data_IF_502443584880
#
_entry.id   IF_502443584880
#
_cell.length_a   1.000
_cell.length_b   1.000
_cell.length_c   1.000
_cell.angle_alpha   90.00
_cell.angle_beta   90.00
_cell.angle_gamma   90.00
#
_symmetry.space_group_name_H-M   'P 1'
#
loop_
_entity.id
_entity.type
_entity.pdbx_description
1 polymer ?
#
# COMPACT_ATOMS: atom_id res chain seq x y z
N UNK A 1 8.20 12.20 5.86
CA UNK A 1 6.99 12.93 5.10
C UNK A 1 5.70 12.10 4.36
N UNK A 2 6.30 11.49 3.55
CA UNK A 2 5.15 10.92 2.84
C UNK A 2 3.73 10.03 3.48
N UNK A 3 4.67 9.18 4.54
CA UNK A 3 3.77 8.31 5.15
C UNK A 3 2.36 9.22 5.99
N UNK A 4 2.62 10.63 6.30
CA UNK A 4 2.13 11.68 7.45
C UNK A 4 1.12 11.87 6.04
N UNK A 5 1.20 12.37 5.36
CA UNK A 5 0.75 13.06 4.02
C UNK A 5 -0.58 11.91 3.50
N UNK A 6 -0.02 10.53 3.68
CA UNK A 6 -0.73 9.85 2.63
C UNK A 6 -1.80 9.58 3.98
N UNK A 7 -1.81 9.20 5.32
CA UNK A 7 -2.48 9.25 6.44
C UNK A 7 -3.81 10.64 6.67
N UNK A 8 -3.04 11.55 6.42
CA UNK A 8 -4.09 12.99 6.49
C UNK A 8 -4.76 12.89 5.14
N UNK A 9 -4.79 12.78 4.09
CA UNK A 9 -5.30 12.51 2.80
C UNK A 9 -6.45 11.80 2.83
N UNK A 10 -6.06 10.47 3.13
CA UNK A 10 -7.09 9.58 3.62
C UNK A 10 -8.10 9.35 4.52
N UNK A 11 -7.36 9.80 5.57
CA UNK A 11 -8.72 9.86 6.46
C UNK A 11 -9.14 11.31 6.08
N UNK A 12 -8.71 12.87 5.61
CA UNK A 12 -9.92 13.42 5.03
C UNK A 12 -10.99 13.25 4.05
N UNK A 13 -10.35 12.23 2.92
CA UNK A 13 -11.10 11.40 1.73
C UNK A 13 -12.51 10.83 2.48
N UNK A 14 -11.84 9.66 3.85
CA UNK A 14 -12.81 9.48 4.55
C UNK A 14 -13.93 9.71 5.06
N UNK A 15 -13.35 11.29 5.70
CA UNK A 15 -14.34 12.00 5.99
C UNK A 15 -14.98 13.00 5.37
N UNK A 16 -14.74 12.76 3.97
CA UNK A 16 -15.71 13.64 2.97
C UNK A 16 -17.04 12.43 2.55
N UNK A 17 -16.97 11.06 2.94
CA UNK A 17 -17.98 9.98 2.56
C UNK A 17 -17.36 9.54 1.51
N UNK A 18 -16.17 9.12 1.21
CA UNK A 18 -15.54 8.19 0.27
C UNK A 18 -15.09 7.06 1.02
N UNK A 19 -15.52 5.79 0.25
CA UNK A 19 -14.60 4.53 0.80
C UNK A 19 -12.94 4.66 -0.02
N UNK A 20 -12.42 4.53 1.47
CA UNK A 20 -10.87 4.80 1.11
C UNK A 20 -10.27 3.53 2.26
N UNK A 21 -9.30 2.84 0.81
CA UNK A 21 -8.46 1.74 1.16
C UNK A 21 -7.25 2.29 1.09
N UNK A 22 -6.24 1.80 1.92
CA UNK A 22 -4.99 2.08 2.00
C UNK A 22 -4.40 0.81 1.60
N UNK A 23 -3.17 0.11 0.62
CA UNK A 23 -2.99 -0.78 0.75
C UNK A 23 -1.25 -0.22 0.77
N UNK A 24 0.16 -0.88 1.54
CA UNK A 24 1.12 -0.36 2.10
C UNK A 24 1.97 -1.45 2.83
N UNK A 25 3.09 -1.30 3.03
CA UNK A 25 4.27 -2.15 3.20
C UNK A 25 3.48 -3.08 4.74
N UNK A 26 4.07 -4.14 5.11
CA UNK A 26 3.83 -4.87 6.22
C UNK A 26 4.83 -3.59 7.40
N UNK A 27 4.60 -4.04 8.81
CA UNK A 27 5.27 -3.54 9.72
C UNK A 27 5.10 -4.37 11.00
N UNK A 28 6.75 -4.93 11.36
CA UNK A 28 6.08 -5.79 12.42
C UNK A 28 5.26 -5.60 13.59
N UNK A 29 4.75 -6.18 13.98
CA UNK A 29 3.63 -6.67 14.90
C UNK A 29 2.10 -6.20 14.42
N UNK A 30 2.39 -5.30 12.89
CA UNK A 30 0.95 -4.88 12.45
C UNK A 30 -0.11 -5.60 12.12
N UNK A 31 -1.41 -5.31 12.07
CA UNK A 31 -2.57 -6.72 11.44
C UNK A 31 -2.21 -6.47 9.68
N UNK A 32 -2.64 -7.81 9.35
CA UNK A 32 -2.50 -7.88 7.74
C UNK A 32 -3.57 -6.67 7.20
N UNK A 33 -4.55 -6.36 8.19
CA UNK A 33 -6.10 -5.70 7.13
C UNK A 33 -6.23 -5.27 8.68
N UNK A 34 -6.87 -4.12 9.11
CA UNK A 34 -7.55 -3.22 9.97
C UNK A 34 -8.42 -2.19 8.71
N UNK A 35 -8.98 -1.88 10.19
CA UNK A 35 -10.13 -0.51 10.07
C UNK A 35 -9.48 0.85 11.36
N UNK A 36 -9.08 2.00 10.54
CA UNK A 36 -9.47 2.46 11.35
C UNK A 36 -9.28 4.20 10.86
N UNK A 37 -9.50 5.19 11.57
CA UNK A 37 -10.04 6.48 11.16
C UNK A 37 -10.93 6.53 9.88
N UNK A 38 -11.91 5.50 9.59
CA UNK A 38 -12.74 5.32 8.66
C UNK A 38 -12.18 4.80 7.56
N UNK A 39 -10.65 4.35 7.58
CA UNK A 39 -10.37 4.19 6.06
C UNK A 39 -9.75 2.25 6.41
N UNK A 40 -9.98 1.69 5.29
CA UNK A 40 -9.81 -0.09 5.09
C UNK A 40 -7.89 0.56 5.00
N UNK A 41 -7.11 -0.72 5.94
CA UNK A 41 -5.46 -0.65 5.88
C UNK A 41 -5.53 -2.00 5.39
N UNK A 42 -4.73 -2.51 4.36
CA UNK A 42 -4.21 -3.66 3.65
C UNK A 42 -3.28 -3.32 3.84
N UNK A 43 -2.18 -4.16 4.62
CA UNK A 43 -0.18 -4.54 4.30
C UNK A 43 -0.32 -5.66 3.73
N UNK A 44 0.78 -5.26 2.38
CA UNK A 44 1.42 -6.74 1.65
C UNK A 44 2.33 -7.10 3.11
N UNK A 45 2.04 -8.37 2.99
CA UNK A 45 2.71 -9.37 3.50
C UNK A 45 3.75 -9.68 3.37
N UNK A 46 5.26 -9.54 4.59
CA UNK A 46 6.56 -9.87 3.95
C UNK A 46 6.78 -11.33 3.33
N UNK A 47 6.82 -11.20 2.35
CA UNK A 47 7.50 -12.27 1.72
C UNK A 47 9.18 -11.99 1.85
N UNK A 48 9.92 -12.90 1.86
CA UNK A 48 11.33 -12.57 2.01
C UNK A 48 11.93 -11.88 1.06
N UNK A 49 11.94 -10.43 0.68
CA UNK A 49 12.55 -9.83 0.06
C UNK A 49 14.31 -10.38 -0.06
N UNK A 50 14.86 -11.58 -0.75
CA UNK A 50 16.17 -11.54 -0.70
C UNK A 50 17.25 -10.41 -0.48
N UNK A 51 16.36 -8.88 -1.19
CA UNK A 51 17.33 -8.14 -1.48
C UNK A 51 17.40 -7.16 -0.24
N UNK A 52 18.12 -6.53 0.81
CA UNK A 52 18.26 -5.48 1.50
C UNK A 52 17.88 -4.19 0.94
N UNK A 53 17.14 -3.83 1.51
CA UNK A 53 16.67 -2.46 1.45
C UNK A 53 18.03 -1.20 1.77
N UNK A 54 19.01 -1.37 0.66
CA UNK A 54 19.83 -0.74 0.45
C UNK A 54 20.30 -0.36 -1.01
N UNK A 55 21.27 0.88 -1.11
CA UNK A 55 21.56 1.12 -2.23
C UNK A 55 22.15 0.90 -3.76
N UNK A 56 22.70 -0.07 -3.23
CA UNK A 56 22.89 -1.23 -4.66
C UNK A 56 22.27 -2.11 -4.50
N UNK A 57 20.84 -2.57 -3.91
CA UNK A 57 19.93 -3.78 -4.65
C UNK A 57 18.59 -2.73 -4.44
N UNK A 58 18.74 -1.23 -4.16
CA UNK A 58 17.12 -0.70 -4.10
C UNK A 58 16.05 -0.68 -5.05
N UNK A 59 16.69 -0.64 -6.47
CA UNK A 59 16.03 -1.00 -7.48
C UNK A 59 15.27 -2.54 -7.53
N UNK A 60 16.10 -3.35 -7.01
CA UNK A 60 16.12 -5.26 -6.99
C UNK A 60 14.85 -5.11 -5.73
N UNK A 61 15.04 -4.88 -4.71
CA UNK A 61 13.74 -4.55 -3.34
C UNK A 61 12.57 -3.91 -4.29
N UNK A 62 12.31 -2.63 -4.61
CA UNK A 62 11.38 -1.68 -5.47
C UNK A 62 10.52 -2.98 -6.21
N UNK A 63 11.25 -3.40 -7.02
CA UNK A 63 10.08 -4.61 -7.86
C UNK A 63 9.95 -5.48 -6.91
N UNK A 64 10.78 -6.17 -6.36
CA UNK A 64 10.04 -7.55 -5.06
C UNK A 64 8.74 -6.77 -4.68
N UNK A 65 8.96 -5.45 -3.94
CA UNK A 65 8.28 -4.94 -2.81
C UNK A 65 6.72 -4.65 -3.69
N UNK A 66 6.90 -4.22 -5.19
CA UNK A 66 5.52 -3.91 -6.18
C UNK A 66 4.92 -5.16 -6.09
N UNK A 67 5.72 -6.72 -6.72
CA UNK A 67 5.05 -7.84 -6.77
C UNK A 67 4.61 -8.33 -5.46
N UNK A 68 4.66 -8.07 -4.35
CA UNK A 68 3.74 -8.17 -3.07
C UNK A 68 2.79 -7.14 -2.94
N UNK A 69 2.70 -5.94 -3.25
CA UNK A 69 1.89 -5.09 -3.04
C UNK A 69 0.65 -5.08 -4.07
N UNK A 70 0.84 -5.55 -5.25
CA UNK A 70 0.40 -5.77 -6.30
C UNK A 70 -0.82 -7.13 -5.64
N UNK A 71 0.24 -7.85 -5.28
CA UNK A 71 -0.73 -9.11 -4.83
C UNK A 71 -2.05 -8.63 -3.48
N UNK A 72 -1.42 -8.05 -2.56
CA UNK A 72 -1.91 -7.07 -1.73
C UNK A 72 -3.66 -6.35 -2.40
N UNK A 73 -3.01 -5.28 -3.77
CA UNK A 73 -4.22 -4.27 -3.91
C UNK A 73 -4.98 -5.60 -4.64
N UNK A 74 -4.78 -6.53 -5.66
CA UNK A 74 -5.77 -7.35 -5.65
C UNK A 74 -6.63 -8.12 -5.41
N UNK A 75 -6.26 -8.87 -3.69
CA UNK A 75 -6.98 -9.51 -2.77
C UNK A 75 -8.25 -8.39 -2.44
N UNK A 76 -7.13 -6.77 -2.35
CA UNK A 76 -8.38 -6.01 -2.12
C UNK A 76 -9.40 -5.39 -2.89
N UNK A 77 -9.57 -6.08 -4.23
CA UNK A 77 -10.59 -6.00 -5.24
C UNK A 77 -11.62 -7.00 -5.37
N UNK A 78 -11.05 -8.57 -4.37
CA UNK A 78 -11.81 -9.12 -3.66
C UNK A 78 -13.17 -9.07 -3.42
N UNK A 79 -13.30 -8.12 -2.61
CA UNK A 79 -14.03 -7.49 -1.68
C UNK A 79 -15.02 -6.17 -2.19
N UNK A 80 -14.34 -5.69 -3.40
CA UNK A 80 -15.20 -4.52 -4.08
C UNK A 80 -14.52 -3.76 -4.87
N UNK A 81 -15.31 -2.96 -5.83
CA UNK A 81 -14.10 -2.40 -6.86
C UNK A 81 -13.92 -0.77 -6.76
N UNK A 82 -13.10 -0.24 -7.22
CA UNK A 82 -12.74 1.03 -6.97
C UNK A 82 -12.65 2.02 -8.21
N UNK A 83 -13.07 3.01 -8.10
CA UNK A 83 -13.22 4.33 -9.20
C UNK A 83 -11.73 4.56 -9.58
N UNK A 84 -11.16 4.67 -8.75
CA UNK A 84 -9.65 5.28 -8.51
C UNK A 84 -8.37 5.20 -7.54
N UNK A 85 -7.33 4.46 -8.69
CA UNK A 85 -6.06 3.95 -8.20
C UNK A 85 -5.59 5.11 -8.00
N UNK A 86 -5.11 5.87 -6.57
CA UNK A 86 -3.96 7.07 -6.10
C UNK A 86 -2.70 6.18 -5.56
N UNK A 87 -1.55 6.85 -6.36
CA UNK A 87 -0.37 6.32 -6.03
C UNK A 87 0.77 7.31 -5.62
N UNK A 88 1.24 6.74 -4.71
CA UNK A 88 2.30 7.96 -3.71
C UNK A 88 3.54 7.59 -4.14
N UNK A 89 4.61 8.45 -4.47
CA UNK A 89 6.43 7.80 -4.46
C UNK A 89 6.10 6.87 -5.86
N UNK A 90 7.53 6.85 -6.75
CA UNK A 90 7.95 6.44 -7.42
C UNK A 90 7.99 4.41 -7.06
N UNK A 91 8.25 4.67 -5.82
CA UNK A 91 8.61 3.03 -5.27
C UNK A 91 7.10 1.99 -5.31
N UNK A 92 5.88 2.84 -5.59
CA UNK A 92 4.71 2.12 -5.84
C UNK A 92 4.00 2.17 -7.23
N UNK A 93 5.16 2.89 -7.92
CA UNK A 93 4.68 2.94 -9.61
C UNK A 93 4.22 1.49 -10.47
N UNK A 94 4.68 0.47 -10.28
CA UNK A 94 4.34 -0.34 -10.85
C UNK A 94 2.99 -1.11 -10.37
N UNK A 95 2.78 -1.15 -9.15
CA UNK A 95 1.60 -1.71 -8.54
C UNK A 95 0.36 -0.91 -9.04
N UNK A 96 0.65 0.55 -9.22
CA UNK A 96 -0.20 1.96 -9.51
C UNK A 96 -0.99 1.36 -10.57
N UNK A 97 -0.62 0.64 -12.16
CA UNK A 97 -0.41 0.37 -13.81
C UNK A 97 -0.21 -0.64 -13.87
N UNK A 98 -0.05 -1.59 -13.05
CA UNK A 98 -0.19 -3.32 -13.75
C UNK A 98 -1.69 -3.63 -13.48
#
# INVERSE_FOLDING_TARGET
GLGRHVHALSVALAAAGHDVTVVTRHADGAPLEEYADGVRIIRAAEDPVTFPLATNSLLAWTMAFNHTLTRAALRATEAGDYDVIHAHDWLVAHTAIT
#
